data_IF_169664751865
#
_entry.id   IF_169664751865
#
_cell.length_a   1.000
_cell.length_b   1.000
_cell.length_c   1.000
_cell.angle_alpha   90.00
_cell.angle_beta   90.00
_cell.angle_gamma   90.00
#
_symmetry.space_group_name_H-M   'P 1'
#
loop_
_entity.id
_entity.type
_entity.pdbx_description
1 polymer ?
#
# COMPACT_ATOMS: atom_id res chain seq x y z
N UNK A 1 -3.27 -9.35 -12.58
CA UNK A 1 -3.21 -8.32 -12.16
C UNK A 1 -1.47 -8.14 -11.89
N UNK A 2 -1.27 -6.61 -11.53
CA UNK A 2 -0.20 -6.10 -10.40
C UNK A 2 -0.49 -5.79 -9.31
N UNK A 3 -0.40 -6.88 -8.12
CA UNK A 3 -0.34 -6.23 -6.67
C UNK A 3 0.09 -5.63 -6.56
N UNK A 4 -0.30 -4.54 -5.55
CA UNK A 4 0.31 -3.31 -5.06
C UNK A 4 -0.46 -3.27 -3.49
N UNK A 5 0.87 -2.74 -2.72
CA UNK A 5 0.64 -2.15 -1.31
C UNK A 5 0.88 -0.95 -0.99
N UNK A 6 -0.58 -0.07 -0.77
CA UNK A 6 -0.22 1.54 -0.21
C UNK A 6 -0.34 2.07 1.04
N UNK A 7 1.91 2.36 0.92
CA UNK A 7 1.71 2.75 2.29
C UNK A 7 1.80 4.28 2.53
N UNK A 8 1.45 4.86 3.33
CA UNK A 8 1.21 6.27 3.37
C UNK A 8 0.15 6.99 2.80
N UNK A 9 -0.80 6.46 2.45
CA UNK A 9 -1.48 5.95 1.92
C UNK A 9 -2.54 7.47 1.55
N UNK A 10 -2.57 8.13 2.75
CA UNK A 10 -3.10 9.69 3.19
C UNK A 10 -4.65 9.47 2.39
N UNK A 11 -4.93 10.30 1.32
CA UNK A 11 -6.31 9.98 0.76
C UNK A 11 -6.26 9.08 -0.97
N UNK A 12 -5.46 8.59 -0.86
CA UNK A 12 -5.15 7.66 -1.78
C UNK A 12 -4.61 8.50 -3.12
N UNK A 13 -3.93 8.96 -3.48
CA UNK A 13 -3.62 9.64 -4.49
C UNK A 13 -3.10 8.41 -5.61
N UNK A 14 -2.11 8.02 -5.14
CA UNK A 14 -1.37 7.13 -5.95
C UNK A 14 -2.73 5.55 -6.27
N UNK A 15 -3.18 5.64 -5.31
CA UNK A 15 -4.74 4.51 -5.74
C UNK A 15 -5.47 5.00 -6.76
N UNK A 16 -5.81 6.36 -6.11
CA UNK A 16 -6.55 6.57 -7.67
C UNK A 16 -6.15 6.64 -9.20
N UNK A 17 -5.12 7.26 -9.46
CA UNK A 17 -3.55 6.64 -10.56
C UNK A 17 -4.44 5.65 -10.87
N UNK A 18 -3.94 4.45 -9.83
CA UNK A 18 -3.75 3.09 -10.75
C UNK A 18 -4.91 2.43 -10.88
N UNK A 19 -6.07 3.09 -10.30
CA UNK A 19 -6.90 1.96 -10.55
C UNK A 19 -7.88 2.92 -11.68
N UNK A 20 -7.55 4.10 -11.94
CA UNK A 20 -7.88 4.58 -13.49
C UNK A 20 -7.15 3.93 -14.60
N UNK A 21 -6.36 3.19 -14.34
CA UNK A 21 -5.05 2.99 -15.18
C UNK A 21 -5.73 1.71 -16.08
N UNK A 22 -6.14 1.08 -14.45
CA UNK A 22 -6.69 -0.31 -14.78
C UNK A 22 -5.35 -1.52 -14.44
N UNK A 23 -5.75 -2.60 -14.23
CA UNK A 23 -4.35 -3.69 -14.03
C UNK A 23 -4.16 -4.01 -12.88
N UNK A 24 -4.42 -3.17 -12.19
CA UNK A 24 -3.72 -2.98 -10.67
C UNK A 24 -4.42 -3.30 -9.60
N UNK A 25 -3.83 -4.41 -8.41
CA UNK A 25 -4.99 -4.74 -7.27
C UNK A 25 -4.61 -4.30 -6.00
N UNK A 26 -4.92 -3.57 -5.36
CA UNK A 26 -4.75 -3.24 -4.08
C UNK A 26 -4.74 -4.36 -2.90
N UNK A 27 -3.77 -4.57 -2.24
CA UNK A 27 -3.92 -5.65 -1.66
C UNK A 27 -3.80 -5.72 -0.23
N UNK A 28 -4.02 -4.32 0.11
CA UNK A 28 -3.62 -3.91 1.75
C UNK A 28 -2.86 -2.59 1.57
N UNK A 29 -3.08 -1.90 2.98
CA UNK A 29 -2.60 -0.07 3.33
C UNK A 29 -1.84 0.41 4.17
N UNK A 30 -1.60 0.90 4.51
CA UNK A 30 -0.88 1.17 5.65
C UNK A 30 -1.22 2.67 5.49
N UNK A 31 -1.49 3.31 6.53
CA UNK A 31 -2.03 4.91 7.08
C UNK A 31 -1.89 5.25 8.44
N UNK A 32 -1.35 5.88 9.27
CA UNK A 32 -1.22 6.08 11.01
C UNK A 32 -1.92 7.52 11.21
N UNK A 33 -2.41 8.08 10.09
CA UNK A 33 -3.56 9.06 10.77
C UNK A 33 -4.82 9.04 10.81
N UNK A 34 -5.21 8.95 11.78
CA UNK A 34 -6.69 8.13 11.84
C UNK A 34 -7.85 8.69 10.82
N UNK A 35 -7.94 10.32 10.91
CA UNK A 35 -8.43 11.03 9.40
C UNK A 35 -8.10 10.69 8.03
N UNK A 36 -6.99 10.53 7.85
CA UNK A 36 -6.43 9.96 6.41
C UNK A 36 -7.33 8.62 6.27
N UNK A 37 -6.69 7.63 7.13
CA UNK A 37 -7.63 6.45 6.94
C UNK A 37 -9.01 6.44 6.95
N UNK A 38 -9.97 7.11 7.44
CA UNK A 38 -11.43 7.26 7.36
C UNK A 38 -11.57 7.36 6.26
N UNK A 39 -10.76 8.90 5.74
CA UNK A 39 -10.69 9.40 4.39
C UNK A 39 -10.82 8.18 3.24
N UNK A 40 -9.91 8.03 2.90
CA UNK A 40 -9.42 6.52 2.53
C UNK A 40 -10.70 5.44 2.15
N UNK A 41 -11.06 4.69 3.21
CA UNK A 41 -11.43 3.95 3.68
C UNK A 41 -13.53 4.09 3.01
N UNK A 42 -13.71 5.65 3.29
CA UNK A 42 -14.75 5.72 2.45
C UNK A 42 -14.49 6.14 0.77
N UNK A 43 -13.23 6.42 0.48
CA UNK A 43 -13.29 6.57 -0.78
C UNK A 43 -12.89 4.99 -1.70
N UNK A 44 -12.40 4.23 -1.10
CA UNK A 44 -12.03 3.26 -2.13
C UNK A 44 -12.61 1.74 -1.20
N UNK A 45 -13.49 0.72 -1.70
CA UNK A 45 -13.24 -0.56 -1.31
C UNK A 45 -12.05 -1.02 -0.97
N UNK A 46 -12.25 -1.43 0.95
CA UNK A 46 -10.79 -2.13 1.60
C UNK A 46 -11.01 -3.60 1.91
N UNK A 47 -12.05 -3.54 1.58
CA UNK A 47 -13.00 -5.26 2.89
C UNK A 47 -11.96 -6.20 2.84
N UNK A 48 -11.09 -6.71 1.94
CA UNK A 48 -10.64 -7.46 1.65
C UNK A 48 -9.08 -7.45 1.58
N UNK A 49 -8.91 -5.84 2.05
CA UNK A 49 -7.19 -5.79 2.44
C UNK A 49 -6.44 -5.80 3.37
N UNK A 50 -5.44 -6.03 3.97
CA UNK A 50 -4.92 -5.96 5.06
C UNK A 50 -4.60 -5.01 5.36
N UNK A 51 -4.73 -4.05 6.48
CA UNK A 51 -4.20 -2.72 7.36
C UNK A 51 -3.19 -2.82 7.99
N UNK A 52 -2.10 -1.76 8.21
CA UNK A 52 -1.43 -1.73 9.15
C UNK A 52 -1.48 0.06 9.22
N UNK A 53 -1.63 0.10 11.01
CA UNK A 53 -1.39 1.46 10.97
C UNK A 53 -0.46 2.02 11.33
N UNK A 54 1.00 1.46 11.01
CA UNK A 54 2.51 1.42 11.22
C UNK A 54 2.97 0.92 10.38
N UNK A 55 3.52 1.79 9.42
CA UNK A 55 4.80 0.58 8.51
C UNK A 55 5.63 -0.39 8.91
N UNK A 56 6.29 0.22 10.76
CA UNK A 56 7.42 -0.83 11.24
C UNK A 56 6.38 -2.05 11.65
N UNK A 57 5.12 -1.79 11.56
CA UNK A 57 4.70 -2.93 11.90
C UNK A 57 4.30 -4.38 10.79
N UNK A 58 4.64 -3.87 9.81
CA UNK A 58 4.20 -4.97 8.39
C UNK A 58 5.35 -6.15 8.27
N UNK A 59 4.57 -7.05 8.82
CA UNK A 59 5.11 -8.31 8.44
C UNK A 59 5.13 -8.97 7.22
N UNK A 60 6.21 -8.68 6.24
CA UNK A 60 6.42 -9.24 5.11
C UNK A 60 5.44 -10.91 4.78
N UNK A 61 5.39 -11.85 6.20
CA UNK A 61 5.29 -12.94 5.33
C UNK A 61 3.41 -13.02 5.94
N UNK A 62 2.65 -12.04 6.52
CA UNK A 62 1.21 -11.77 6.57
C UNK A 62 0.96 -11.14 4.89
N UNK A 63 1.88 -10.69 4.16
CA UNK A 63 1.34 -10.18 2.79
C UNK A 63 1.32 -11.35 1.70
N UNK A 64 0.27 -11.12 0.92
CA UNK A 64 0.65 -11.78 -0.34
C UNK A 64 1.81 -11.19 -1.49
N UNK A 65 1.99 -11.99 -2.16
CA UNK A 65 2.91 -11.50 -2.91
C UNK A 65 2.69 -10.29 -4.02
N UNK A 66 3.71 -9.21 -3.61
CA UNK A 66 3.47 -8.33 -3.94
C UNK A 66 4.19 -7.95 -5.38
N UNK A 67 3.84 -7.21 -6.23
CA UNK A 67 4.52 -6.91 -7.55
C UNK A 67 5.00 -4.92 -7.09
N UNK A 68 4.51 -4.43 -6.47
CA UNK A 68 4.75 -2.97 -6.58
C UNK A 68 4.65 -2.77 -4.76
N UNK A 69 4.93 -1.93 -4.14
CA UNK A 69 5.38 -0.94 -3.03
C UNK A 69 4.71 0.47 -3.61
N UNK A 70 3.94 1.54 -3.27
CA UNK A 70 3.64 2.58 -3.93
C UNK A 70 3.05 3.55 -2.59
N UNK A 71 3.37 4.84 -2.60
CA UNK A 71 3.15 6.07 -1.77
C UNK A 71 4.41 6.82 -1.55
N UNK A 72 4.12 7.66 -0.44
CA UNK A 72 5.50 8.82 0.15
C UNK A 72 6.60 8.13 0.60
N UNK A 73 7.19 7.19 0.22
CA UNK A 73 8.39 6.33 0.75
C UNK A 73 9.79 7.41 0.67
N UNK A 74 9.91 8.40 1.99
CA UNK A 74 11.41 8.93 1.94
C UNK A 74 11.99 7.95 2.40
N UNK A 75 13.19 8.10 2.66
CA UNK A 75 14.52 7.49 3.16
C UNK A 75 14.72 6.40 3.21
N UNK A 76 13.58 5.59 4.01
CA UNK A 76 13.76 4.58 5.02
C UNK A 76 14.18 2.98 3.97
N UNK A 77 14.79 2.22 3.72
CA UNK A 77 14.97 1.16 4.04
C UNK A 77 13.93 0.15 4.28
N UNK A 78 12.65 0.17 3.71
CA UNK A 78 11.55 0.07 4.44
C UNK A 78 11.80 -1.60 4.64
N UNK A 79 11.67 -1.79 4.17
CA UNK A 79 12.21 -3.59 4.26
C UNK A 79 12.74 -4.04 2.88
N UNK A 80 13.52 -5.38 3.34
CA UNK A 80 14.15 -6.28 2.31
C UNK A 80 13.35 -7.57 2.14
N UNK A 81 12.53 -7.70 1.22
CA UNK A 81 12.02 -9.45 1.61
C UNK A 81 12.82 -10.33 0.89
N UNK A 82 13.57 -10.72 1.06
CA UNK A 82 14.63 -12.51 0.35
C UNK A 82 13.21 -12.59 -1.00
N UNK A 83 13.75 -12.62 -2.11
CA UNK A 83 12.93 -13.37 -3.23
C UNK A 83 11.93 -12.33 -3.46
N UNK A 84 11.44 -11.55 -3.58
CA UNK A 84 11.10 -10.55 -4.04
C UNK A 84 11.33 -9.53 -4.85
N UNK A 85 10.90 -8.95 -5.77
CA UNK A 85 11.38 -8.13 -6.78
C UNK A 85 10.63 -7.15 -6.60
N UNK A 86 10.91 -5.73 -5.53
CA UNK A 86 10.11 -4.86 -5.76
C UNK A 86 9.99 -3.53 -6.34
N UNK A 87 9.03 -2.71 -6.75
CA UNK A 87 8.92 -1.46 -7.49
C UNK A 87 8.85 -0.38 -6.68
N UNK A 88 9.77 0.50 -6.64
CA UNK A 88 9.06 1.28 -5.71
C UNK A 88 8.22 2.84 -6.29
N UNK A 89 7.33 3.44 -5.98
CA UNK A 89 7.26 4.28 -6.61
C UNK A 89 6.46 5.60 -5.52
N UNK A 90 7.28 6.64 -5.44
CA UNK A 90 7.62 7.68 -5.20
C UNK A 90 6.16 8.82 -5.72
#
# INVERSE_FOLDING_TARGET
MIKYFDIFAGIGGFRSGLEKAGGFECVGYCEIDRYAKKAYETLYDTENEVYYDDARKIDPNELPDLDLICGEITKHKFYEKKSQHLLWVL
#
